data_IF_777923790144
#
_entry.id   IF_777923790144
#
_cell.length_a   1.000
_cell.length_b   1.000
_cell.length_c   1.000
_cell.angle_alpha   90.00
_cell.angle_beta   90.00
_cell.angle_gamma   90.00
#
_symmetry.space_group_name_H-M   'P 1'
#
loop_
_entity.id
_entity.type
_entity.pdbx_description
1 polymer ?
#
# COMPACT_ATOMS: atom_id res chain seq x y z
N UNK A 1 61.45 5.73 6.05
CA UNK A 1 60.32 4.93 6.74
C UNK A 1 60.47 3.67 6.30
N UNK A 2 60.64 2.73 5.87
CA UNK A 2 59.78 1.88 4.72
C UNK A 2 58.65 1.82 4.40
N UNK A 3 58.08 1.60 3.07
CA UNK A 3 57.50 1.85 2.06
C UNK A 3 56.68 0.61 2.87
N UNK A 4 56.93 -0.40 3.18
CA UNK A 4 56.50 -1.91 4.08
C UNK A 4 55.83 -0.83 4.93
N UNK A 5 55.91 -0.06 6.14
CA UNK A 5 55.84 0.48 7.48
C UNK A 5 54.43 1.00 7.19
N UNK A 6 54.44 1.91 5.59
CA UNK A 6 53.41 2.43 5.51
C UNK A 6 52.35 1.78 4.98
N UNK A 7 52.18 0.47 4.25
CA UNK A 7 51.54 -0.78 3.63
C UNK A 7 50.72 -1.36 5.25
N UNK A 8 51.39 -1.81 5.93
CA UNK A 8 51.15 -2.18 7.13
C UNK A 8 50.17 -1.49 8.54
N UNK A 9 50.63 0.05 8.34
CA UNK A 9 49.81 0.73 8.80
C UNK A 9 48.45 1.04 8.70
N UNK A 10 47.99 0.70 6.58
CA UNK A 10 46.95 1.42 6.04
C UNK A 10 46.48 -0.32 6.20
N UNK A 11 47.13 -1.18 6.60
CA UNK A 11 46.26 -2.73 6.58
C UNK A 11 45.62 -2.42 8.03
N UNK A 12 46.31 -1.86 8.88
CA UNK A 12 45.71 -2.06 10.28
C UNK A 12 44.85 -1.30 10.83
N UNK A 13 44.77 0.05 9.34
CA UNK A 13 43.97 1.25 9.82
C UNK A 13 42.30 0.57 9.38
N UNK A 14 42.08 -0.18 8.28
CA UNK A 14 40.90 -0.72 7.98
C UNK A 14 40.59 -2.42 8.39
N UNK A 15 41.44 -3.12 8.94
CA UNK A 15 41.32 -4.15 9.50
C UNK A 15 40.05 -4.19 10.72
N UNK A 16 39.86 -2.77 11.31
CA UNK A 16 39.04 -3.14 12.22
C UNK A 16 37.22 -2.74 11.28
N UNK A 17 37.69 -2.06 10.57
CA UNK A 17 36.02 -2.25 9.34
C UNK A 17 35.81 -3.17 9.23
N UNK A 18 36.68 -3.74 8.28
CA UNK A 18 36.26 -5.62 7.98
C UNK A 18 35.67 -5.84 8.97
N UNK A 19 36.57 -6.38 10.64
CA UNK A 19 35.63 -6.83 11.52
C UNK A 19 34.14 -6.63 11.93
N UNK A 20 34.32 -4.93 11.44
CA UNK A 20 32.62 -4.52 12.18
C UNK A 20 31.70 -5.07 10.89
N UNK A 21 31.89 -5.38 9.92
CA UNK A 21 31.24 -5.15 8.58
C UNK A 21 31.00 -7.43 8.67
N UNK A 22 32.08 -8.31 9.09
CA UNK A 22 31.42 -9.56 9.29
C UNK A 22 30.76 -9.74 10.46
N UNK A 23 30.83 -8.70 12.17
CA UNK A 23 30.04 -9.08 13.21
C UNK A 23 28.64 -8.23 12.85
N UNK A 24 28.07 -7.76 11.62
CA UNK A 24 27.09 -7.28 11.27
C UNK A 24 26.37 -8.43 11.00
N UNK A 25 26.79 -8.81 9.45
CA UNK A 25 26.54 -10.25 9.21
C UNK A 25 25.73 -11.23 9.87
N UNK A 26 26.81 -11.46 10.98
CA UNK A 26 26.71 -12.78 11.99
C UNK A 26 25.39 -12.21 13.17
N UNK A 27 25.19 -11.22 13.26
CA UNK A 27 24.17 -10.95 14.05
C UNK A 27 22.92 -10.70 13.46
N UNK A 28 22.83 -10.65 11.95
CA UNK A 28 21.73 -10.91 11.29
C UNK A 28 21.34 -12.25 10.93
N UNK A 29 22.53 -12.99 10.86
CA UNK A 29 22.12 -14.68 10.71
C UNK A 29 21.92 -15.43 12.06
N UNK A 30 22.07 -15.05 12.66
CA UNK A 30 21.83 -15.70 14.10
C UNK A 30 20.10 -15.03 14.50
N UNK A 31 20.00 -13.87 14.32
CA UNK A 31 18.13 -13.53 14.59
C UNK A 31 17.43 -13.99 13.76
N UNK A 32 17.86 -14.28 12.30
CA UNK A 32 16.53 -15.24 11.62
C UNK A 32 16.78 -16.85 11.98
N UNK A 33 17.27 -17.18 12.29
CA UNK A 33 17.81 -19.07 12.87
C UNK A 33 16.92 -19.13 14.23
N UNK A 34 17.06 -17.92 15.04
CA UNK A 34 15.89 -17.72 16.46
C UNK A 34 14.62 -17.70 15.99
N UNK A 35 14.49 -16.27 15.04
CA UNK A 35 12.78 -16.13 14.21
C UNK A 35 12.27 -18.27 14.03
N UNK A 36 13.37 -18.47 13.47
CA UNK A 36 12.64 -19.80 12.91
C UNK A 36 12.44 -20.72 13.80
N UNK A 37 13.36 -20.88 14.88
CA UNK A 37 13.09 -21.88 15.86
C UNK A 37 11.68 -21.56 16.88
N UNK A 38 11.47 -20.26 17.36
CA UNK A 38 10.42 -19.50 17.83
C UNK A 38 8.88 -19.89 16.90
N UNK A 39 9.13 -20.24 15.30
CA UNK A 39 8.28 -20.22 14.58
C UNK A 39 7.48 -21.62 14.80
N UNK A 40 8.98 -22.50 14.77
CA UNK A 40 8.68 -24.00 14.77
C UNK A 40 8.30 -24.48 16.19
N UNK A 41 8.66 -23.79 17.19
CA UNK A 41 7.96 -24.28 18.85
C UNK A 41 6.87 -23.82 18.66
N UNK A 42 6.42 -22.67 18.29
CA UNK A 42 5.23 -22.02 18.97
C UNK A 42 3.89 -23.00 18.02
N UNK A 43 4.57 -23.28 16.72
CA UNK A 43 3.32 -24.60 16.13
C UNK A 43 3.19 -25.59 16.75
N UNK A 44 3.59 -26.34 17.61
CA UNK A 44 4.06 -27.10 18.43
C UNK A 44 2.55 -27.68 19.48
N UNK A 45 2.73 -26.51 20.13
CA UNK A 45 1.95 -26.48 22.06
C UNK A 45 1.19 -25.34 21.72
N UNK A 46 0.31 -24.99 21.38
CA UNK A 46 -1.14 -23.56 21.39
C UNK A 46 -2.06 -24.64 20.98
N UNK A 47 -2.18 -24.70 21.94
CA UNK A 47 -3.85 -25.29 21.39
C UNK A 47 -4.57 -24.02 22.51
N UNK A 48 -5.17 -23.11 21.82
CA UNK A 48 -6.13 -22.08 22.44
C UNK A 48 -6.96 -21.68 20.99
N UNK A 49 -7.69 -21.84 21.07
CA UNK A 49 -8.92 -21.50 19.54
C UNK A 49 -9.01 -20.23 20.01
N UNK A 50 -8.36 -19.33 18.66
CA UNK A 50 -9.43 -17.88 18.45
C UNK A 50 -10.42 -18.58 17.10
N UNK A 51 -11.77 -18.70 17.40
CA UNK A 51 -12.53 -18.19 16.47
C UNK A 51 -12.53 -18.67 14.84
N UNK A 52 -13.20 -19.52 14.81
CA UNK A 52 -13.08 -19.91 13.08
C UNK A 52 -12.76 -19.19 11.41
N UNK A 53 -11.91 -20.39 11.16
CA UNK A 53 -11.74 -19.85 10.30
C UNK A 53 -11.21 -18.55 8.90
N UNK A 54 -10.69 -18.13 8.95
CA UNK A 54 -10.54 -17.54 8.02
C UNK A 54 -8.89 -18.07 7.55
N UNK A 55 -8.66 -18.17 6.65
CA UNK A 55 -7.50 -18.59 5.83
C UNK A 55 -6.61 -17.50 5.96
N UNK A 56 -5.36 -17.59 6.25
CA UNK A 56 -4.36 -16.49 6.08
C UNK A 56 -4.21 -15.95 4.80
N UNK A 57 -4.40 -16.57 3.79
CA UNK A 57 -4.67 -15.47 2.59
C UNK A 57 -5.63 -14.98 2.25
N UNK A 58 -7.45 -15.07 2.90
CA UNK A 58 -8.24 -14.93 2.56
C UNK A 58 -8.38 -13.49 3.29
N UNK A 59 -7.66 -13.35 4.43
CA UNK A 59 -7.15 -11.88 5.17
C UNK A 59 -6.53 -11.14 4.55
N UNK A 60 -5.47 -11.35 4.06
CA UNK A 60 -4.28 -10.70 2.58
C UNK A 60 -5.30 -10.34 1.72
N UNK A 61 -6.16 -11.08 1.15
CA UNK A 61 -6.91 -10.62 0.05
C UNK A 61 -7.83 -9.70 0.30
N UNK A 62 -8.23 -9.67 1.88
CA UNK A 62 -9.32 -8.56 2.32
C UNK A 62 -8.29 -7.31 2.50
N UNK A 63 -7.02 -6.97 2.82
CA UNK A 63 -6.17 -6.07 2.85
C UNK A 63 -5.93 -5.58 2.08
N UNK A 64 -5.90 -6.36 0.67
CA UNK A 64 -5.59 -6.14 -1.00
C UNK A 64 -6.78 -5.29 -1.33
N UNK A 65 -7.95 -5.36 -1.01
CA UNK A 65 -9.21 -5.11 -1.28
C UNK A 65 -9.01 -3.65 -0.58
N UNK A 66 -9.10 -3.29 0.66
CA UNK A 66 -9.07 -2.21 1.33
C UNK A 66 -7.92 -1.01 0.90
N UNK A 67 -6.29 -1.19 0.39
CA UNK A 67 -5.88 -0.26 -0.15
C UNK A 67 -6.14 -0.11 -1.40
N UNK A 68 -7.03 -0.82 -2.90
CA UNK A 68 -7.31 -1.38 -3.92
C UNK A 68 -6.42 -1.64 -4.51
N UNK A 69 -5.62 -3.06 -3.99
CA UNK A 69 -4.63 -3.25 -4.98
C UNK A 69 -4.94 -4.19 -6.21
N UNK A 70 -6.29 -4.44 -6.12
CA UNK A 70 -6.74 -4.48 -7.61
C UNK A 70 -7.06 -4.08 -8.61
N UNK A 71 -7.38 -4.62 -9.54
CA UNK A 71 -7.16 -3.80 -10.98
C UNK A 71 -8.76 -3.74 -10.95
N UNK A 72 -9.09 -2.53 -11.94
CA UNK A 72 -10.80 -1.73 -12.44
C UNK A 72 -11.24 -3.37 -13.30
N UNK A 73 -10.65 -3.94 -13.45
CA UNK A 73 -10.68 -5.33 -14.58
C UNK A 73 -11.84 -6.56 -13.12
N UNK A 74 -11.18 -6.02 -12.18
CA UNK A 74 -12.08 -7.20 -11.22
C UNK A 74 -13.48 -7.42 -11.25
N UNK A 75 -13.94 -8.29 -11.40
CA UNK A 75 -15.17 -9.15 -11.10
C UNK A 75 -15.88 -8.38 -10.73
N UNK A 76 -15.63 -8.25 -9.04
CA UNK A 76 -15.96 -7.16 -7.75
C UNK A 76 -17.13 -5.87 -8.09
N UNK A 77 -16.37 -5.43 -8.53
CA UNK A 77 -16.84 -3.73 -9.36
C UNK A 77 -18.06 -3.95 -10.57
N UNK A 78 -19.25 -3.44 -9.96
CA UNK A 78 -20.20 -3.12 -10.81
C UNK A 78 -19.95 -1.66 -11.80
N UNK A 79 -19.99 -1.69 -13.01
CA UNK A 79 -19.84 -0.42 -13.90
C UNK A 79 -21.37 0.73 -13.88
N UNK A 80 -20.78 2.09 -14.07
CA UNK A 80 -21.95 2.91 -14.29
C UNK A 80 -22.22 3.27 -15.46
N UNK A 81 -23.16 2.86 -15.77
CA UNK A 81 -24.06 3.39 -16.56
C UNK A 81 -23.37 4.80 -17.68
N UNK A 82 -23.24 4.74 -18.39
CA UNK A 82 -22.81 5.98 -19.24
C UNK A 82 -23.64 7.47 -19.24
N UNK A 83 -24.69 7.29 -19.14
CA UNK A 83 -25.55 8.13 -19.10
C UNK A 83 -25.74 8.75 -17.95
N UNK A 84 -24.72 8.48 -16.68
CA UNK A 84 -25.09 8.85 -15.33
C UNK A 84 -23.24 9.57 -15.34
N UNK A 85 -22.39 9.61 -16.17
CA UNK A 85 -20.79 9.11 -15.81
C UNK A 85 -20.49 10.01 -17.60
N UNK A 86 -19.06 11.04 -17.46
CA UNK A 86 -18.67 11.34 -18.58
C UNK A 86 -17.53 10.43 -19.27
N UNK A 87 -17.11 9.54 -18.05
CA UNK A 87 -16.01 8.42 -18.43
C UNK A 87 -16.51 7.24 -17.66
N UNK A 88 -15.77 6.03 -18.00
CA UNK A 88 -15.99 4.63 -17.52
C UNK A 88 -15.68 4.35 -15.99
N UNK A 89 -16.79 4.27 -15.34
CA UNK A 89 -16.32 4.34 -13.40
C UNK A 89 -16.81 2.98 -13.35
N UNK A 90 -17.15 2.70 -11.86
CA UNK A 90 -17.04 1.67 -11.46
C UNK A 90 -17.21 1.96 -9.76
N UNK A 91 -18.17 0.93 -9.31
CA UNK A 91 -18.54 1.10 -7.97
C UNK A 91 -18.31 -0.36 -7.44
N UNK A 92 -18.87 -0.40 -6.34
CA UNK A 92 -18.80 -1.50 -5.39
C UNK A 92 -20.85 -1.89 -5.76
N UNK A 93 -20.81 -2.88 -5.93
CA UNK A 93 -22.35 -3.30 -6.27
C UNK A 93 -23.42 -3.28 -4.55
N UNK A 94 -22.89 -3.30 -3.66
CA UNK A 94 -23.71 -2.59 -2.69
C UNK A 94 -24.27 -1.35 -2.79
N UNK A 95 -23.08 -0.17 -3.48
CA UNK A 95 -23.72 1.76 -3.31
C UNK A 95 -24.72 1.18 -4.57
N UNK A 96 -24.26 0.42 -5.37
CA UNK A 96 -24.91 0.79 -6.92
C UNK A 96 -26.50 1.24 -6.61
N UNK A 97 -27.08 0.27 -5.99
CA UNK A 97 -28.60 0.93 -6.24
C UNK A 97 -28.55 2.28 -5.65
N UNK A 98 -28.35 2.37 -4.37
CA UNK A 98 -28.36 3.60 -3.18
C UNK A 98 -28.08 4.81 -4.53
N UNK A 99 -26.83 4.49 -4.89
CA UNK A 99 -26.99 6.03 -6.32
C UNK A 99 -27.21 6.17 -7.06
N UNK A 100 -28.04 5.15 -7.76
CA UNK A 100 -29.01 5.40 -8.57
C UNK A 100 -30.53 5.95 -8.54
N UNK A 101 -31.02 5.61 -7.12
CA UNK A 101 -31.99 5.93 -6.51
C UNK A 101 -31.73 7.61 -6.07
N UNK A 102 -30.81 7.97 -5.75
CA UNK A 102 -30.13 9.21 -5.29
C UNK A 102 -30.30 9.74 -6.73
N UNK A 103 -30.13 9.49 -8.06
CA UNK A 103 -29.89 10.26 -9.21
C UNK A 103 -31.23 10.47 -9.89
N UNK A 104 -32.17 9.41 -9.94
CA UNK A 104 -33.50 9.31 -10.24
C UNK A 104 -34.67 10.15 -9.37
N UNK A 105 -34.06 10.77 -7.99
CA UNK A 105 -34.86 11.68 -7.07
C UNK A 105 -34.27 12.99 -7.54
N UNK A 106 -33.12 13.02 -7.09
CA UNK A 106 -32.16 14.45 -7.87
C UNK A 106 -33.30 15.09 -9.32
N UNK A 107 -33.55 14.02 -10.43
CA UNK A 107 -33.93 14.30 -11.72
C UNK A 107 -35.67 14.45 -11.77
N UNK A 108 -35.93 14.07 -10.35
CA UNK A 108 -37.60 14.41 -10.19
C UNK A 108 -37.43 16.26 -9.79
N UNK A 109 -36.73 16.35 -9.16
CA UNK A 109 -36.45 18.00 -8.78
C UNK A 109 -35.55 18.72 -9.94
N UNK A 110 -35.54 17.79 -11.14
CA UNK A 110 -34.75 18.84 -12.54
C UNK A 110 -33.42 19.14 -11.88
N UNK A 111 -32.76 18.19 -10.95
CA UNK A 111 -31.30 18.17 -10.83
C UNK A 111 -30.70 17.22 -11.53
N UNK A 112 -29.85 17.83 -11.93
CA UNK A 112 -28.94 16.60 -12.56
C UNK A 112 -27.51 16.50 -12.15
N UNK A 113 -27.51 14.83 -11.94
CA UNK A 113 -26.48 14.83 -11.44
C UNK A 113 -25.77 13.89 -12.12
N UNK A 114 -24.09 13.92 -12.47
CA UNK A 114 -23.00 13.27 -12.61
C UNK A 114 -21.98 12.88 -11.75
N UNK A 115 -21.64 11.78 -12.10
CA UNK A 115 -20.46 10.92 -11.41
C UNK A 115 -19.07 10.80 -11.90
N UNK A 116 -18.63 11.92 -11.25
CA UNK A 116 -17.36 12.38 -11.51
C UNK A 116 -16.34 10.98 -11.42
N UNK A 117 -16.17 10.58 -10.29
CA UNK A 117 -15.10 9.55 -10.29
C UNK A 117 -15.97 8.90 -9.15
N UNK A 118 -15.13 7.36 -9.18
CA UNK A 118 -15.87 6.32 -8.39
C UNK A 118 -14.16 5.55 -7.94
N UNK A 119 -14.29 4.35 -8.50
CA UNK A 119 -13.72 3.34 -7.55
C UNK A 119 -11.56 3.88 -8.61
N UNK A 120 -10.97 3.63 -7.53
CA UNK A 120 -9.67 4.27 -8.23
C UNK A 120 -8.20 2.99 -7.38
N UNK A 121 -7.97 2.58 -8.39
CA UNK A 121 -6.93 1.52 -7.50
C UNK A 121 -5.38 2.30 -6.98
N UNK A 122 -4.86 1.46 -6.42
CA UNK A 122 -3.63 1.68 -5.63
C UNK A 122 -2.64 2.92 -6.79
N UNK A 123 -2.67 1.97 -7.54
CA UNK A 123 -1.44 2.36 -8.91
C UNK A 123 -2.29 3.32 -9.51
N UNK A 124 -3.30 3.63 -9.71
CA UNK A 124 -4.06 4.89 -10.21
C UNK A 124 -4.07 6.24 -9.53
N UNK A 125 -4.29 5.86 -7.45
CA UNK A 125 -4.02 7.04 -6.81
C UNK A 125 -2.26 7.28 -7.06
N UNK A 126 -1.60 6.23 -6.56
CA UNK A 126 0.30 6.58 -6.97
C UNK A 126 0.68 7.67 -8.00
N UNK A 127 -0.45 7.08 -8.90
CA UNK A 127 -0.03 8.29 -10.00
C UNK A 127 -0.41 9.70 -10.19
N UNK A 128 -1.35 9.56 -9.67
CA UNK A 128 -2.09 11.11 -9.15
C UNK A 128 -1.18 11.92 -8.21
N UNK A 129 -0.80 11.03 -6.93
CA UNK A 129 0.26 11.90 -6.28
C UNK A 129 1.65 12.14 -6.40
N UNK A 130 2.09 11.02 -7.55
CA UNK A 130 3.37 11.23 -8.34
C UNK A 130 3.38 12.59 -8.66
N UNK A 131 2.42 12.17 -9.53
CA UNK A 131 2.17 13.71 -11.03
C UNK A 131 2.06 15.10 -10.01
N UNK A 132 1.31 15.14 -8.56
CA UNK A 132 1.54 15.67 -7.88
C UNK A 132 2.59 16.71 -6.84
N UNK A 133 3.35 15.19 -6.79
CA UNK A 133 4.95 15.51 -6.60
C UNK A 133 5.73 16.48 -7.19
N UNK A 134 5.94 15.80 -8.48
CA UNK A 134 7.01 16.21 -9.52
C UNK A 134 8.19 15.88 -8.97
N UNK A 135 9.04 16.80 -9.70
CA UNK A 135 10.53 16.39 -9.48
C UNK A 135 10.94 17.46 -7.97
N UNK A 136 10.11 17.35 -6.87
CA UNK A 136 10.91 17.66 -5.75
C UNK A 136 11.82 16.57 -5.00
N UNK A 137 12.49 17.17 -3.97
CA UNK A 137 12.90 16.56 -2.53
C UNK A 137 12.19 15.40 -2.31
N UNK A 138 12.75 13.92 -1.71
CA UNK A 138 11.60 13.12 -1.49
C UNK A 138 11.21 13.67 0.57
N UNK A 139 11.85 14.78 1.07
CA UNK A 139 11.89 15.12 2.06
C UNK A 139 11.20 16.78 2.73
N UNK A 140 10.49 17.49 1.21
CA UNK A 140 9.59 18.14 0.99
C UNK A 140 8.67 18.35 1.73
N UNK A 141 8.34 18.25 2.93
CA UNK A 141 7.00 18.06 4.12
C UNK A 141 5.94 19.26 3.81
N UNK A 142 6.33 20.40 3.63
CA UNK A 142 5.69 21.47 3.37
C UNK A 142 4.70 21.02 2.12
N UNK A 143 5.40 20.70 1.10
CA UNK A 143 4.68 20.21 -0.16
C UNK A 143 3.28 18.57 -0.10
N UNK A 144 4.28 17.99 0.59
CA UNK A 144 3.34 16.63 0.86
C UNK A 144 2.59 17.43 1.23
N UNK A 145 2.30 18.49 2.58
CA UNK A 145 1.31 18.92 3.39
C UNK A 145 -0.23 19.38 2.47
N UNK A 146 0.70 20.67 1.22
CA UNK A 146 -0.21 21.05 0.49
C UNK A 146 -0.73 19.72 -0.89
N UNK A 147 -0.56 18.50 -0.68
CA UNK A 147 -1.15 18.25 -1.76
C UNK A 147 -2.17 17.17 -0.51
N UNK A 148 -1.42 16.84 0.57
CA UNK A 148 -2.89 16.00 1.34
C UNK A 148 -4.20 16.99 1.72
N UNK A 149 -3.86 18.55 1.26
CA UNK A 149 -5.33 18.99 1.84
C UNK A 149 -6.29 18.52 0.69
N UNK A 150 -5.67 18.52 -0.36
CA UNK A 150 -6.93 17.86 -1.81
C UNK A 150 -6.52 16.15 -2.31
N UNK A 151 -5.61 15.45 -2.05
CA UNK A 151 -5.27 14.12 -2.43
C UNK A 151 -4.66 13.24 -1.16
N UNK A 152 -5.36 12.28 -1.32
CA UNK A 152 -5.14 11.37 -0.21
C UNK A 152 -3.90 10.42 -0.54
N UNK A 153 -2.83 10.09 0.28
CA UNK A 153 -1.49 9.21 -0.22
C UNK A 153 -2.19 8.39 -0.69
N UNK A 154 -1.54 7.20 -1.33
CA UNK A 154 -1.78 6.06 -2.09
C UNK A 154 -2.26 4.87 -0.97
N UNK A 155 -3.28 4.92 -0.42
CA UNK A 155 -3.52 3.35 0.16
C UNK A 155 -4.55 3.99 0.98
N UNK A 156 -4.95 5.21 1.42
CA UNK A 156 -5.77 6.14 2.23
C UNK A 156 -6.92 6.43 1.42
N UNK A 157 -7.10 6.58 0.48
CA UNK A 157 -7.96 7.09 -0.29
C UNK A 157 -9.13 6.21 -0.21
N UNK A 158 -10.60 6.29 -0.13
CA UNK A 158 -11.62 5.75 -0.08
C UNK A 158 -12.16 5.64 -0.98
N UNK A 159 -11.53 6.25 -2.17
CA UNK A 159 -12.11 5.47 -3.67
C UNK A 159 -11.15 4.22 -3.75
N UNK A 160 -10.61 3.38 -3.14
CA UNK A 160 -10.33 2.36 -3.05
C UNK A 160 -11.33 1.45 -2.76
N UNK A 161 -12.61 1.69 -2.35
CA UNK A 161 -13.49 1.05 -2.17
C UNK A 161 -14.13 0.62 -2.95
N UNK A 162 -14.47 1.74 -3.75
CA UNK A 162 -15.25 1.62 -4.88
C UNK A 162 -16.77 2.57 -4.30
N UNK A 163 -16.41 3.17 -3.27
CA UNK A 163 -17.79 3.60 -2.39
C UNK A 163 -18.53 4.72 -3.06
#
# INVERSE_FOLDING_TARGET
MSIENILIKQLKKYSWILLIFVLSEMTAFGHQKEISNIINNDTANVSTQPSKNHSNQAWLDDRQEVHGVFDQSSTKLKSIPKKYTPKPEKIHPEVYNSLIDMIDKAQKDNIKLSVVSAFRSYQRQKQIWENKWGNRPNDDINHAKNILKWSAFPGTSRHHWGD
#
